data_IF_858914166099
#
_entry.id   IF_858914166099
#
_cell.length_a   1.000
_cell.length_b   1.000
_cell.length_c   1.000
_cell.angle_alpha   90.00
_cell.angle_beta   90.00
_cell.angle_gamma   90.00
#
_symmetry.space_group_name_H-M   'P 1'
#
loop_
_entity.id
_entity.type
_entity.pdbx_description
1 polymer ?
#
# COMPACT_ATOMS: atom_id res chain seq x y z
N UNK A 1 3.70 -8.78 12.92
CA UNK A 1 3.05 -9.55 14.11
C UNK A 1 1.61 -8.80 14.51
N UNK A 2 1.24 -9.82 15.70
CA UNK A 2 0.10 -8.95 16.41
C UNK A 2 0.73 -7.55 17.00
N UNK A 3 1.33 -6.76 17.20
CA UNK A 3 1.94 -5.89 17.57
C UNK A 3 2.31 -4.84 16.52
N UNK A 4 2.59 -5.55 15.20
CA UNK A 4 2.51 -4.36 13.79
C UNK A 4 1.48 -3.25 13.73
N UNK A 5 1.55 -2.18 13.85
CA UNK A 5 0.49 -1.37 14.01
C UNK A 5 -0.28 -0.85 12.46
N UNK A 6 1.07 -1.22 11.58
CA UNK A 6 0.42 -0.98 10.31
C UNK A 6 2.01 -1.45 9.18
N UNK A 7 1.56 -1.93 7.81
CA UNK A 7 2.19 -1.73 6.75
C UNK A 7 2.67 -0.49 6.03
N UNK A 8 3.48 0.46 6.09
CA UNK A 8 4.18 1.55 5.46
C UNK A 8 4.60 0.91 3.96
N UNK A 9 3.48 1.14 2.79
CA UNK A 9 4.50 0.90 1.11
C UNK A 9 4.70 2.41 0.60
N UNK A 10 6.05 2.50 -0.31
CA UNK A 10 6.35 4.12 -0.41
C UNK A 10 5.52 3.98 -2.06
N UNK A 11 4.94 4.80 -2.17
CA UNK A 11 4.92 5.22 -3.91
C UNK A 11 5.57 6.55 -4.35
N UNK A 12 6.60 6.24 -4.94
CA UNK A 12 7.48 6.66 -5.15
C UNK A 12 8.92 7.16 -4.37
N UNK A 13 9.89 6.10 -4.31
CA UNK A 13 11.13 5.91 -3.18
C UNK A 13 11.71 7.44 -3.55
N UNK A 14 12.37 8.10 -2.30
CA UNK A 14 13.11 9.05 -2.69
C UNK A 14 14.84 9.03 -3.53
N UNK A 15 15.11 7.35 -3.45
CA UNK A 15 16.22 6.78 -3.72
C UNK A 15 16.14 6.67 -5.21
N UNK A 16 15.10 6.02 -5.70
CA UNK A 16 14.45 5.73 -7.53
C UNK A 16 13.82 6.07 -7.72
N UNK A 17 12.74 6.71 -7.54
CA UNK A 17 11.76 7.10 -7.98
C UNK A 17 10.51 5.96 -8.05
N UNK A 18 10.85 4.27 -7.73
CA UNK A 18 9.95 3.52 -8.30
C UNK A 18 8.84 3.54 -6.96
N UNK A 19 7.79 2.85 -8.01
CA UNK A 19 6.41 2.51 -6.99
C UNK A 19 6.61 0.65 -6.69
N UNK A 20 6.72 1.05 -5.00
CA UNK A 20 5.98 -0.36 -4.78
C UNK A 20 4.97 -1.17 -5.10
N UNK A 21 5.00 -2.02 -5.44
CA UNK A 21 3.91 -2.63 -5.13
C UNK A 21 2.60 -3.36 -4.54
N UNK A 22 1.92 -1.92 -4.02
CA UNK A 22 0.79 -1.92 -3.23
C UNK A 22 -0.69 -2.75 -3.27
N UNK A 23 -0.06 -2.98 -4.71
CA UNK A 23 -1.36 -4.34 -4.74
C UNK A 23 -1.21 -5.69 -4.16
N UNK A 24 0.08 -5.87 -4.80
CA UNK A 24 0.94 -7.01 -4.47
C UNK A 24 0.65 -7.42 -2.84
N UNK A 25 0.86 -6.52 -2.59
CA UNK A 25 0.85 -5.94 -0.58
C UNK A 25 -0.25 -5.98 -0.10
N UNK A 26 -1.45 -6.04 -0.54
CA UNK A 26 -2.57 -5.80 -0.11
C UNK A 26 -3.04 -7.00 0.19
N UNK A 27 -2.97 -8.10 -1.27
CA UNK A 27 -3.40 -9.18 -1.58
C UNK A 27 -2.53 -10.27 -0.52
N UNK A 28 -1.10 -10.11 -0.65
CA UNK A 28 -0.59 -11.15 0.57
C UNK A 28 -1.12 -11.08 1.95
N UNK A 29 -1.47 -9.27 2.07
CA UNK A 29 -2.03 -9.25 3.67
C UNK A 29 -3.64 -9.39 3.82
N UNK A 30 -4.35 -9.56 3.04
CA UNK A 30 -5.61 -9.97 2.43
C UNK A 30 -5.31 -12.13 3.02
N UNK A 31 -4.53 -12.51 3.08
CA UNK A 31 -4.34 -14.13 3.38
C UNK A 31 -3.86 -13.75 4.50
N UNK A 32 -2.50 -12.83 5.07
CA UNK A 32 -1.97 -12.97 6.46
C UNK A 32 -3.20 -12.62 7.19
N UNK A 33 -4.35 -11.59 7.14
CA UNK A 33 -5.04 -11.15 7.71
C UNK A 33 -6.05 -12.32 8.16
N UNK A 34 -6.42 -13.05 7.30
CA UNK A 34 -7.55 -14.03 7.21
C UNK A 34 -6.63 -15.18 8.64
N UNK A 35 -5.66 -16.04 7.80
CA UNK A 35 -5.48 -16.69 8.84
C UNK A 35 -4.81 -16.05 10.68
N UNK A 36 -4.48 -15.21 10.80
CA UNK A 36 -4.26 -14.17 11.94
C UNK A 36 -4.87 -13.46 12.59
N UNK A 37 -6.04 -13.03 12.10
CA UNK A 37 -6.97 -12.49 12.72
C UNK A 37 -6.78 -10.63 13.03
N UNK A 38 -5.24 -10.39 12.54
CA UNK A 38 -4.97 -9.22 13.12
C UNK A 38 -5.26 -7.88 12.65
N UNK A 39 -5.80 -8.38 11.75
CA UNK A 39 -6.57 -6.94 10.98
C UNK A 39 -5.56 -5.85 10.34
N UNK A 40 -4.32 -6.10 10.03
CA UNK A 40 -3.32 -5.49 10.06
C UNK A 40 -3.51 -4.13 8.83
N UNK A 41 -2.92 -2.88 9.02
CA UNK A 41 -3.66 -2.02 7.75
C UNK A 41 -2.14 -1.98 7.11
N UNK A 42 -2.30 -1.16 5.87
CA UNK A 42 -1.70 -0.69 4.74
C UNK A 42 -1.64 0.75 5.69
N UNK A 43 -0.68 1.80 5.40
CA UNK A 43 -0.06 3.00 5.39
C UNK A 43 0.45 3.31 3.53
N UNK A 44 -0.54 3.80 3.03
CA UNK A 44 0.74 4.87 1.62
C UNK A 44 1.29 5.62 1.38
N UNK A 45 2.83 5.55 1.66
CA UNK A 45 3.68 6.95 1.79
C UNK A 45 3.78 7.29 0.13
N UNK A 46 2.74 8.33 -0.09
CA UNK A 46 2.72 8.76 -1.63
C UNK A 46 3.14 10.38 -1.36
N UNK A 47 4.39 10.44 -1.06
CA UNK A 47 4.65 12.24 -0.90
C UNK A 47 4.79 12.43 -1.82
N UNK A 48 5.57 12.01 -3.24
CA UNK A 48 5.89 12.38 -4.40
C UNK A 48 4.52 11.72 -5.88
N UNK A 49 4.82 10.34 -5.55
CA UNK A 49 3.88 9.37 -6.44
C UNK A 49 2.55 9.90 -6.14
N UNK A 50 1.78 10.70 -5.42
CA UNK A 50 0.29 10.55 -4.96
C UNK A 50 -0.13 11.89 -5.88
N UNK A 51 0.77 12.71 -6.30
CA UNK A 51 -0.17 13.38 -7.41
C UNK A 51 1.07 13.64 -8.94
N UNK A 52 1.08 12.15 -9.09
CA UNK A 52 2.23 11.65 -10.31
C UNK A 52 0.98 10.50 -10.85
N UNK A 53 0.92 9.48 -9.96
CA UNK A 53 0.10 8.18 -10.10
C UNK A 53 -1.37 8.67 -10.80
N UNK A 54 -2.27 9.62 -10.29
CA UNK A 54 -3.79 9.91 -10.47
C UNK A 54 -3.93 10.09 -12.09
N UNK A 55 -2.48 10.61 -12.24
CA UNK A 55 -2.45 11.68 -13.67
C UNK A 55 -2.07 10.68 -15.01
N UNK A 56 -0.70 10.00 -14.63
CA UNK A 56 -0.10 9.42 -15.66
C UNK A 56 -0.03 7.67 -15.65
N UNK A 57 -0.99 7.35 -14.27
CA UNK A 57 -1.07 5.41 -14.39
C UNK A 57 -2.28 5.59 -13.63
N UNK A 58 -3.62 6.34 -14.49
CA UNK A 58 -4.91 6.15 -13.65
C UNK A 58 -5.11 4.57 -13.12
N UNK A 59 -5.24 3.69 -14.15
CA UNK A 59 -5.44 2.14 -13.86
C UNK A 59 -4.36 1.44 -12.50
N UNK A 60 -3.74 2.40 -12.38
CA UNK A 60 -2.70 1.92 -11.28
C UNK A 60 -3.55 1.63 -10.16
N UNK A 61 -3.89 0.20 -9.19
CA UNK A 61 -4.68 0.25 -8.45
C UNK A 61 -3.39 0.30 -7.00
N UNK A 62 -3.57 1.71 -6.05
CA UNK A 62 -2.32 1.76 -5.25
C UNK A 62 -2.85 2.54 -3.62
N UNK A 63 -4.22 2.94 -4.19
CA UNK A 63 -4.97 3.72 -3.11
C UNK A 63 -6.25 2.96 -2.34
N UNK A 64 -7.41 3.89 -2.31
CA UNK A 64 -8.00 3.51 -1.41
C UNK A 64 -9.31 2.30 -1.85
N UNK A 65 -8.85 2.28 -3.43
CA UNK A 65 -9.40 1.32 -4.09
C UNK A 65 -8.58 -0.52 -3.23
N UNK A 66 -7.77 -0.37 -2.29
CA UNK A 66 -6.99 -2.09 -2.29
C UNK A 66 -7.92 -1.47 -0.71
N UNK A 67 -8.25 -2.60 -0.09
CA UNK A 67 -9.55 -2.29 0.85
C UNK A 67 -8.47 -2.45 2.31
N UNK A 68 -7.53 -2.77 2.12
CA UNK A 68 -6.59 -2.68 3.12
C UNK A 68 -5.50 -1.43 3.40
N UNK A 69 -6.07 -0.27 2.59
CA UNK A 69 -5.32 0.91 2.33
C UNK A 69 -6.13 2.18 3.17
N UNK A 70 -5.56 2.47 4.51
CA UNK A 70 -6.08 3.00 5.51
C UNK A 70 -5.86 4.56 5.61
N UNK A 71 -4.69 4.67 5.48
CA UNK A 71 -4.22 6.25 5.12
C UNK A 71 -2.94 6.26 4.16
#
# INVERSE_FOLDING_TARGET
DENTICVAAILGSTLTGEFEDVKLLNELLTIKNKETGWDTPIHVDAASGGFVAPFLYPDLEWDFRLPWVKS
#
